data_IF_895053637163
#
_entry.id   IF_895053637163
#
_cell.length_a   1.000
_cell.length_b   1.000
_cell.length_c   1.000
_cell.angle_alpha   90.00
_cell.angle_beta   90.00
_cell.angle_gamma   90.00
#
_symmetry.space_group_name_H-M   'P 1'
#
loop_
_entity.id
_entity.type
_entity.pdbx_description
1 polymer ?
#
# COMPACT_ATOMS: atom_id res chain seq x y z
N UNK A 1 8.05 15.59 -12.79
CA UNK A 1 8.87 14.19 -12.98
C UNK A 1 8.54 13.39 -11.49
N UNK A 2 7.96 12.35 -11.87
CA UNK A 2 7.83 11.72 -10.77
C UNK A 2 8.98 10.36 -10.05
N UNK A 3 9.17 10.97 -8.71
CA UNK A 3 10.09 10.06 -8.47
C UNK A 3 10.02 9.05 -7.46
N UNK A 4 11.30 7.99 -7.79
CA UNK A 4 11.05 6.51 -6.56
C UNK A 4 10.21 6.48 -5.43
N UNK A 5 9.31 5.87 -5.13
CA UNK A 5 9.38 5.76 -3.58
C UNK A 5 10.40 5.13 -2.88
N UNK A 6 10.57 6.02 -1.34
CA UNK A 6 11.49 5.74 -0.61
C UNK A 6 11.38 4.14 0.04
N UNK A 7 12.23 3.30 0.56
CA UNK A 7 12.08 2.30 0.96
C UNK A 7 11.15 2.46 2.70
N UNK A 8 12.08 3.45 3.30
CA UNK A 8 11.61 3.78 4.54
C UNK A 8 11.41 5.54 4.73
N UNK A 9 10.11 5.79 5.48
CA UNK A 9 10.14 7.11 5.29
C UNK A 9 9.69 7.56 7.21
N UNK A 10 10.41 7.48 8.11
CA UNK A 10 9.78 7.92 9.55
C UNK A 10 9.00 9.04 9.70
N UNK A 11 9.51 10.04 8.81
CA UNK A 11 8.91 11.23 8.72
C UNK A 11 7.44 12.02 8.40
N UNK A 12 7.13 10.75 7.48
CA UNK A 12 5.43 10.48 7.39
C UNK A 12 4.39 11.30 8.20
N UNK A 13 3.89 12.01 7.60
CA UNK A 13 2.86 12.48 8.65
C UNK A 13 1.49 12.21 7.63
N UNK A 14 1.20 11.48 6.67
CA UNK A 14 0.18 10.66 5.65
C UNK A 14 -0.31 9.69 6.32
N UNK A 15 -1.72 10.37 6.72
CA UNK A 15 -2.65 9.75 7.05
C UNK A 15 -3.08 8.56 6.61
N UNK A 16 -4.50 8.05 6.28
CA UNK A 16 -4.87 6.76 5.34
C UNK A 16 -5.53 7.44 4.96
N UNK A 17 -6.34 8.50 5.11
CA UNK A 17 -7.70 9.21 3.98
C UNK A 17 -7.06 10.17 2.95
N UNK A 18 -5.20 10.46 3.53
CA UNK A 18 -4.72 11.08 2.92
C UNK A 18 -3.65 10.69 1.22
N UNK A 19 -3.75 8.70 1.66
CA UNK A 19 -2.60 7.78 0.65
C UNK A 19 -3.25 8.15 -0.63
N UNK A 20 -2.29 8.14 -1.39
CA UNK A 20 -2.54 8.23 -2.85
C UNK A 20 -1.25 7.54 -3.86
N UNK A 21 -1.85 7.04 -4.70
CA UNK A 21 -1.45 5.63 -5.84
C UNK A 21 0.23 6.27 -5.85
N UNK A 22 -0.06 8.06 -6.82
CA UNK A 22 1.20 8.25 -7.02
C UNK A 22 1.19 10.21 -6.30
N UNK A 23 2.40 10.07 -5.68
CA UNK A 23 2.45 11.86 -5.04
C UNK A 23 2.19 11.79 -3.77
N UNK A 24 2.11 10.35 -2.92
CA UNK A 24 1.88 10.16 -1.46
C UNK A 24 3.04 10.62 -1.00
N UNK A 25 2.78 10.59 0.05
CA UNK A 25 4.29 10.42 1.39
C UNK A 25 3.90 9.57 2.47
N UNK A 26 4.37 8.05 2.00
CA UNK A 26 3.96 6.67 2.38
C UNK A 26 5.35 6.78 3.72
N UNK A 27 4.54 6.44 4.70
CA UNK A 27 6.30 5.54 5.62
C UNK A 27 6.40 4.32 4.72
N UNK A 28 6.12 3.77 3.98
CA UNK A 28 7.32 2.87 3.96
C UNK A 28 6.40 1.02 4.38
N UNK A 29 6.06 1.64 4.89
CA UNK A 29 5.24 0.00 5.73
C UNK A 29 3.57 -0.12 5.28
N UNK A 30 3.51 -1.42 5.13
CA UNK A 30 2.33 -2.11 5.16
C UNK A 30 1.60 -2.39 6.00
N UNK A 31 0.90 -1.68 6.57
CA UNK A 31 -0.36 -1.76 7.55
C UNK A 31 -1.79 -2.30 7.29
N UNK A 32 -2.13 -3.57 7.34
CA UNK A 32 -3.14 -4.39 6.92
C UNK A 32 -4.75 -3.74 7.77
N UNK A 33 -4.10 -3.07 8.64
CA UNK A 33 -5.46 -2.80 9.45
C UNK A 33 -6.53 -1.29 9.10
N UNK A 34 -5.29 -0.57 8.59
CA UNK A 34 -5.42 0.92 8.15
C UNK A 34 -5.22 0.81 6.62
N UNK A 35 -6.09 0.39 5.66
CA UNK A 35 -6.06 0.70 4.58
C UNK A 35 -7.09 1.58 3.68
N UNK A 36 -6.37 2.39 2.93
CA UNK A 36 -7.35 3.73 2.38
C UNK A 36 -8.49 2.76 1.42
N UNK A 37 -7.48 1.77 0.32
CA UNK A 37 -8.06 1.34 -0.86
C UNK A 37 -9.05 -0.19 -0.51
N UNK A 38 -9.71 -0.60 0.60
CA UNK A 38 -10.14 -2.06 0.83
C UNK A 38 -10.45 -2.64 -0.07
N UNK A 39 -10.78 -2.07 -1.74
CA UNK A 39 -10.80 -3.20 -2.64
C UNK A 39 -9.27 -3.68 -2.85
N UNK A 40 -8.06 -3.44 -2.74
CA UNK A 40 -7.01 -4.15 -2.76
C UNK A 40 -6.40 -5.06 -2.20
N UNK A 41 -6.67 -4.97 -0.52
CA UNK A 41 -6.83 -6.25 0.20
C UNK A 41 -8.08 -7.29 -0.13
N UNK A 42 -9.47 -6.94 -0.78
CA UNK A 42 -10.12 -8.20 -1.56
C UNK A 42 -9.13 -9.03 -2.51
N UNK A 43 -8.82 -8.01 -3.07
CA UNK A 43 -7.63 -8.72 -4.96
C UNK A 43 -6.46 -9.21 -4.17
N UNK A 44 -6.00 -9.03 -3.25
CA UNK A 44 -4.96 -9.87 -2.52
C UNK A 44 -5.14 -11.28 -2.34
N UNK A 45 -6.78 -11.14 -1.62
CA UNK A 45 -7.28 -12.30 -1.10
C UNK A 45 -7.24 -13.42 -2.24
N UNK A 46 -8.06 -12.89 -3.24
CA UNK A 46 -8.49 -13.47 -4.86
C UNK A 46 -7.16 -14.57 -5.23
N UNK A 47 -6.06 -13.32 -5.35
CA UNK A 47 -5.22 -13.52 -5.77
C UNK A 47 -4.64 -14.96 -4.79
N UNK A 48 -4.36 -14.93 -3.85
CA UNK A 48 -3.67 -16.00 -2.65
C UNK A 48 -4.06 -17.20 -3.09
N UNK A 49 -5.96 -16.75 -2.72
CA UNK A 49 -6.59 -18.80 -2.48
C UNK A 49 -6.65 -19.43 -4.41
N UNK A 50 -6.34 -18.16 -5.16
CA UNK A 50 -5.85 -18.79 -6.59
C UNK A 50 -4.42 -19.12 -6.79
N UNK A 51 -3.32 -19.53 -5.81
CA UNK A 51 -1.84 -20.38 -5.92
C UNK A 51 -1.86 -21.42 -6.49
N UNK A 52 -1.13 -22.16 -7.06
CA UNK A 52 -0.89 -23.12 -7.20
C UNK A 52 -0.05 -23.25 -7.74
N UNK A 53 1.00 -24.66 -7.40
CA UNK A 53 2.13 -25.52 -7.59
C UNK A 53 2.18 -26.38 -8.57
N UNK A 54 3.28 -26.16 -9.31
CA UNK A 54 3.81 -27.34 -10.44
C UNK A 54 4.44 -28.99 -9.88
#
# INVERSE_FOLDING_TARGET
MINRKKIYNPESNENTKDRKIFGGDPTGIFELNDIKYKWAYNLWEVMLNNTWFK
#
